data_IF_968974515900
#
_entry.id   IF_968974515900
#
_cell.length_a   1.000
_cell.length_b   1.000
_cell.length_c   1.000
_cell.angle_alpha   90.00
_cell.angle_beta   90.00
_cell.angle_gamma   90.00
#
_symmetry.space_group_name_H-M   'P 1'
#
loop_
_entity.id
_entity.type
_entity.pdbx_description
1 polymer ?
#
# COMPACT_ATOMS: atom_id res chain seq x y z
N UNK A 1 8.19 -0.84 7.17
CA UNK A 1 7.28 -1.02 8.19
C UNK A 1 5.76 -0.27 7.75
N UNK A 2 5.07 -1.03 7.02
CA UNK A 2 3.99 -1.54 6.51
C UNK A 2 2.87 -1.01 7.53
N UNK A 3 2.33 0.02 6.98
CA UNK A 3 0.99 1.02 8.10
C UNK A 3 0.11 0.74 7.14
N UNK A 4 -0.64 -0.18 7.26
CA UNK A 4 -1.85 -0.49 6.85
C UNK A 4 -2.72 0.57 7.52
N UNK A 5 -3.09 1.27 6.62
CA UNK A 5 -4.00 2.21 7.33
C UNK A 5 -5.61 1.86 6.94
N UNK A 6 -5.99 0.65 7.84
CA UNK A 6 -7.43 0.46 7.33
C UNK A 6 -7.87 1.32 7.92
N UNK A 7 -9.25 1.61 7.38
CA UNK A 7 -10.39 3.29 7.95
C UNK A 7 -10.86 2.28 9.54
N UNK A 8 -9.99 1.75 10.24
CA UNK A 8 -10.95 1.76 11.26
C UNK A 8 -10.58 2.67 12.42
N UNK A 9 -11.79 4.07 11.82
CA UNK A 9 -11.61 4.97 13.58
C UNK A 9 -11.54 4.14 14.39
N UNK A 10 -10.78 4.60 15.24
CA UNK A 10 -10.55 4.48 16.46
C UNK A 10 -11.63 4.75 17.44
N UNK A 11 -12.76 4.07 16.67
CA UNK A 11 -13.88 4.09 17.62
C UNK A 11 -13.70 3.72 19.21
N UNK A 12 -13.18 4.61 19.97
CA UNK A 12 -13.65 4.45 21.72
C UNK A 12 -15.04 4.30 21.43
N UNK A 13 -15.56 3.03 22.76
CA UNK A 13 -16.83 3.53 23.25
C UNK A 13 -17.71 4.73 22.97
N UNK A 14 -18.22 4.63 21.30
CA UNK A 14 -18.91 6.05 21.12
C UNK A 14 -20.96 5.78 22.23
N UNK A 15 -21.61 6.32 22.07
CA UNK A 15 -23.14 5.49 22.70
C UNK A 15 -23.38 4.78 21.75
N UNK A 16 -24.10 4.22 22.24
CA UNK A 16 -25.33 2.74 21.83
C UNK A 16 -26.07 3.60 21.09
N UNK A 17 -25.39 3.74 19.71
CA UNK A 17 -26.68 4.01 19.10
C UNK A 17 -27.94 3.34 18.54
N UNK A 18 -28.99 3.85 18.67
CA UNK A 18 -30.43 3.16 18.06
C UNK A 18 -30.56 2.02 17.39
N UNK A 19 -30.96 0.95 17.71
CA UNK A 19 -30.61 -0.38 16.70
C UNK A 19 -31.16 -0.03 15.89
N UNK A 20 -31.18 0.58 14.56
CA UNK A 20 -31.75 0.11 13.20
C UNK A 20 -30.91 -1.06 12.66
N UNK A 21 -31.84 -2.04 12.31
CA UNK A 21 -30.97 -2.94 11.66
C UNK A 21 -30.82 -3.02 10.23
N UNK A 22 -29.38 -2.74 9.83
CA UNK A 22 -29.30 -2.84 8.58
C UNK A 22 -30.07 -4.06 7.74
N UNK A 23 -30.51 -3.47 6.30
CA UNK A 23 -31.23 -4.44 5.66
C UNK A 23 -30.88 -5.76 5.45
N UNK A 24 -31.24 -6.69 6.33
CA UNK A 24 -31.03 -8.28 5.73
C UNK A 24 -30.54 -8.56 4.41
N UNK A 25 -29.29 -8.68 4.18
CA UNK A 25 -28.41 -9.03 3.57
C UNK A 25 -29.06 -10.64 3.25
N UNK A 26 -29.83 -10.79 2.42
CA UNK A 26 -29.79 -12.07 1.58
C UNK A 26 -28.24 -12.69 1.29
N UNK A 27 -27.54 -13.79 0.90
CA UNK A 27 -26.46 -14.30 1.17
C UNK A 27 -25.49 -13.13 0.40
N UNK A 28 -24.39 -12.60 0.83
CA UNK A 28 -23.66 -11.97 0.13
C UNK A 28 -22.68 -12.57 -1.50
N UNK A 29 -23.12 -11.97 -2.37
CA UNK A 29 -22.72 -11.99 -3.40
C UNK A 29 -20.90 -13.19 -3.36
N UNK A 30 -20.81 -13.73 -4.49
CA UNK A 30 -19.34 -14.41 -4.45
C UNK A 30 -18.12 -13.16 -4.37
N UNK A 31 -17.07 -14.05 -3.84
CA UNK A 31 -16.38 -12.82 -3.51
C UNK A 31 -15.72 -12.88 -4.94
N UNK A 32 -15.23 -11.24 -5.48
CA UNK A 32 -14.37 -10.87 -6.71
C UNK A 32 -13.14 -10.76 -6.50
N UNK A 33 -12.39 -11.01 -7.54
CA UNK A 33 -11.03 -11.06 -7.52
C UNK A 33 -10.59 -10.25 -8.44
N UNK A 34 -9.11 -9.28 -8.64
CA UNK A 34 -8.29 -9.13 -9.88
C UNK A 34 -8.24 -9.79 -10.88
N UNK A 35 -8.52 -10.11 -11.98
CA UNK A 35 -8.28 -11.29 -12.75
C UNK A 35 -6.93 -10.83 -13.82
N UNK A 36 -6.84 -9.72 -14.29
CA UNK A 36 -6.05 -9.11 -14.92
C UNK A 36 -5.47 -8.06 -14.48
N UNK A 37 -4.06 -7.87 -14.67
CA UNK A 37 -2.99 -6.59 -14.17
C UNK A 37 -2.99 -6.02 -15.48
N UNK A 38 -2.56 -4.52 -15.57
CA UNK A 38 -2.36 -3.56 -16.21
C UNK A 38 -1.05 -2.92 -15.75
N UNK A 39 0.17 -3.08 -16.72
CA UNK A 39 1.31 -2.81 -16.68
C UNK A 39 0.95 -0.89 -16.84
N UNK A 40 1.65 -0.39 -16.46
CA UNK A 40 1.76 0.88 -16.38
C UNK A 40 3.33 1.13 -16.81
N UNK A 41 3.96 1.50 -17.64
CA UNK A 41 5.22 1.68 -18.01
C UNK A 41 5.51 3.34 -16.47
N UNK A 42 6.65 3.05 -16.07
CA UNK A 42 7.33 4.50 -15.23
C UNK A 42 7.12 5.69 -16.81
N UNK A 43 7.07 6.39 -15.94
CA UNK A 43 7.01 7.82 -16.23
C UNK A 43 8.00 8.79 -15.90
N UNK A 44 8.72 8.30 -15.63
CA UNK A 44 10.00 8.96 -15.00
C UNK A 44 11.69 8.96 -15.91
N UNK A 45 12.61 9.94 -15.84
CA UNK A 45 13.74 9.61 -16.41
C UNK A 45 14.71 9.06 -15.79
N UNK A 46 15.55 8.08 -16.96
CA UNK A 46 16.49 6.99 -16.37
C UNK A 46 17.28 7.91 -15.30
N UNK A 47 17.81 9.16 -15.25
CA UNK A 47 18.11 9.61 -14.14
C UNK A 47 17.69 9.55 -13.10
N UNK A 48 16.40 9.67 -12.70
CA UNK A 48 15.49 9.79 -11.67
C UNK A 48 15.16 7.90 -10.84
N UNK A 49 15.34 7.20 -11.85
CA UNK A 49 15.35 5.96 -11.56
C UNK A 49 16.44 5.52 -11.32
N UNK A 50 17.15 5.56 -11.75
CA UNK A 50 19.07 5.54 -11.36
C UNK A 50 18.95 5.87 -9.24
N UNK A 51 18.61 7.42 -9.73
CA UNK A 51 19.16 8.00 -8.06
C UNK A 51 18.09 6.85 -6.87
N UNK A 52 16.86 6.85 -7.43
CA UNK A 52 15.95 6.04 -6.99
C UNK A 52 16.14 4.23 -6.48
N UNK A 53 17.12 3.81 -7.45
CA UNK A 53 17.56 2.27 -7.34
C UNK A 53 18.28 2.36 -6.05
N UNK A 54 19.65 3.70 -6.62
CA UNK A 54 20.55 3.69 -5.61
C UNK A 54 20.13 3.83 -3.85
N UNK A 55 18.83 4.71 -3.84
CA UNK A 55 18.40 5.06 -2.50
C UNK A 55 17.72 3.60 -1.60
N UNK A 56 17.15 2.94 -2.74
CA UNK A 56 16.19 1.82 -2.32
C UNK A 56 17.03 0.97 -2.15
N UNK A 57 18.10 0.52 -2.81
CA UNK A 57 19.14 -0.65 -2.69
C UNK A 57 20.09 -0.29 -2.08
N UNK A 58 20.93 0.45 -1.34
CA UNK A 58 21.96 0.95 -0.41
C UNK A 58 21.46 1.61 1.00
N UNK A 59 20.26 1.73 1.29
CA UNK A 59 19.74 1.72 2.77
C UNK A 59 18.69 0.98 2.80
N UNK A 60 18.43 0.70 4.76
CA UNK A 60 17.46 0.84 5.12
C UNK A 60 16.38 1.76 5.50
N UNK A 61 14.92 1.28 5.87
CA UNK A 61 13.70 1.91 6.05
C UNK A 61 14.22 2.80 7.31
N UNK A 62 15.12 2.24 8.44
CA UNK A 62 15.93 2.76 9.63
C UNK A 62 16.46 3.83 8.58
N UNK A 63 17.17 3.98 7.87
CA UNK A 63 18.22 4.87 7.55
C UNK A 63 19.25 4.43 7.77
N UNK A 64 19.59 3.17 8.08
CA UNK A 64 20.92 2.54 7.96
C UNK A 64 21.64 2.20 6.74
N UNK A 65 22.78 2.59 6.26
CA UNK A 65 23.68 2.14 4.92
C UNK A 65 23.82 0.83 5.23
N UNK A 66 23.30 0.43 3.43
CA UNK A 66 23.86 -1.26 2.96
C UNK A 66 25.02 -0.99 2.57
N UNK A 67 26.12 -1.60 2.91
CA UNK A 67 27.64 -1.46 2.90
C UNK A 67 27.82 -1.94 0.95
N UNK A 68 26.59 -2.59 0.93
CA UNK A 68 26.97 -3.54 -0.59
C UNK A 68 25.25 -4.15 -1.17
N UNK A 69 25.11 -4.36 -2.29
CA UNK A 69 23.98 -5.71 -2.92
C UNK A 69 23.70 -6.87 -2.20
N UNK A 70 22.44 -7.17 -1.83
CA UNK A 70 22.61 -8.61 -1.60
C UNK A 70 21.68 -9.23 -2.59
N UNK A 71 21.71 -10.43 -3.28
CA UNK A 71 20.34 -11.13 -4.00
C UNK A 71 20.63 -12.11 -3.65
N UNK A 72 19.60 -13.09 -4.02
CA UNK A 72 19.74 -14.45 -4.26
C UNK A 72 20.37 -15.10 -5.89
N UNK A 73 21.56 -15.69 -6.25
CA UNK A 73 21.69 -16.18 -7.27
C UNK A 73 21.64 -18.04 -7.41
N UNK A 74 20.39 -17.76 -8.86
CA UNK A 74 19.97 -19.10 -8.97
C UNK A 74 18.67 -19.11 -8.99
N UNK A 75 18.11 -19.47 -9.16
CA UNK A 75 16.61 -20.00 -8.95
C UNK A 75 16.21 -19.96 -7.59
N UNK A 76 15.13 -19.27 -7.42
CA UNK A 76 14.45 -18.66 -5.97
C UNK A 76 13.35 -19.81 -5.87
N UNK A 77 12.97 -20.20 -4.63
CA UNK A 77 12.08 -21.22 -4.09
C UNK A 77 10.96 -20.34 -3.14
N UNK A 78 10.15 -20.88 -2.94
CA UNK A 78 8.99 -20.01 -2.08
C UNK A 78 8.10 -21.28 -2.20
N UNK A 79 8.47 -21.28 -0.42
CA UNK A 79 7.32 -22.37 0.45
C UNK A 79 6.55 -21.45 1.22
N UNK A 80 5.43 -22.08 1.50
CA UNK A 80 4.04 -21.04 2.52
C UNK A 80 4.05 -22.50 3.43
N UNK A 81 3.83 -21.92 4.71
CA UNK A 81 3.55 -22.16 5.62
C UNK A 81 2.35 -21.99 6.52
N UNK A 82 2.20 -22.32 7.60
CA UNK A 82 1.25 -21.83 8.70
C UNK A 82 -0.55 -21.97 7.79
N UNK A 83 -1.09 -21.63 8.75
CA UNK A 83 -2.33 -21.29 8.37
C UNK A 83 -2.78 -20.05 7.07
N UNK A 84 -2.98 -20.75 5.76
CA UNK A 84 -2.85 -19.79 5.26
C UNK A 84 -4.20 -19.92 4.86
N UNK A 85 -5.02 -18.46 4.10
CA UNK A 85 -6.05 -18.26 3.94
C UNK A 85 -6.39 -18.91 2.20
N UNK A 86 -7.41 -19.05 1.88
CA UNK A 86 -7.69 -20.07 0.48
C UNK A 86 -7.66 -18.89 -0.52
N UNK A 87 -8.00 -17.43 -0.57
CA UNK A 87 -7.74 -16.74 -1.30
C UNK A 87 -5.81 -16.49 -1.53
N UNK A 88 -5.22 -16.84 -0.72
CA UNK A 88 -3.65 -16.67 -1.16
C UNK A 88 -3.43 -17.58 -2.38
N UNK A 89 -3.72 -18.30 -2.71
CA UNK A 89 -2.93 -19.41 -4.40
C UNK A 89 -3.40 -18.44 -5.36
N UNK A 90 -4.32 -18.15 -5.45
CA UNK A 90 -4.81 -17.59 -7.04
C UNK A 90 -3.82 -15.94 -6.91
N UNK A 91 -3.38 -15.45 -5.45
CA UNK A 91 -2.65 -14.30 -5.60
C UNK A 91 -1.19 -14.19 -5.83
N UNK A 92 -0.81 -15.53 -4.89
CA UNK A 92 0.88 -15.84 -4.94
C UNK A 92 1.35 -16.42 -6.68
N UNK A 93 0.58 -17.33 -6.77
CA UNK A 93 0.32 -17.68 -8.21
C UNK A 93 1.00 -16.59 -9.41
N UNK A 94 -0.25 -15.62 -9.31
CA UNK A 94 -0.13 -14.41 -9.97
C UNK A 94 1.17 -13.56 -9.65
N UNK A 95 1.38 -13.19 -8.50
CA UNK A 95 2.34 -12.56 -8.77
C UNK A 95 3.74 -13.25 -9.05
N UNK A 96 3.87 -14.33 -8.87
CA UNK A 96 5.08 -15.29 -8.84
C UNK A 96 5.41 -15.45 -10.40
N UNK A 97 4.21 -15.32 -11.41
CA UNK A 97 3.87 -14.99 -12.60
C UNK A 97 4.47 -13.87 -13.48
N UNK A 98 4.42 -13.41 -12.52
CA UNK A 98 4.67 -11.58 -12.98
C UNK A 98 5.90 -10.92 -12.55
N UNK A 99 6.55 -11.91 -11.70
CA UNK A 99 8.21 -11.53 -11.39
C UNK A 99 9.40 -12.57 -12.20
N UNK A 100 8.63 -13.61 -12.80
CA UNK A 100 8.90 -14.39 -13.87
C UNK A 100 9.11 -13.37 -15.50
N UNK A 101 7.67 -13.17 -15.92
CA UNK A 101 7.48 -12.41 -16.85
C UNK A 101 7.89 -10.68 -16.93
N UNK A 102 8.06 -9.96 -16.28
CA UNK A 102 8.15 -8.48 -16.03
C UNK A 102 9.44 -8.27 -15.60
N UNK A 103 9.96 -8.75 -14.72
CA UNK A 103 11.49 -8.59 -13.86
C UNK A 103 12.41 -9.99 -14.31
N UNK A 104 11.88 -11.09 -15.09
CA UNK A 104 12.75 -11.82 -15.44
C UNK A 104 13.40 -12.32 -14.77
N UNK A 105 12.60 -12.87 -13.04
CA UNK A 105 13.53 -13.70 -11.94
C UNK A 105 12.76 -14.90 -12.13
N UNK A 106 13.62 -15.86 -12.11
CA UNK A 106 13.71 -17.16 -12.21
C UNK A 106 13.04 -17.96 -10.77
N UNK A 107 12.04 -17.69 -10.12
CA UNK A 107 11.11 -17.55 -9.21
C UNK A 107 9.81 -18.57 -8.96
N UNK A 108 10.10 -19.80 -8.17
CA UNK A 108 8.73 -20.90 -8.62
C UNK A 108 8.26 -20.94 -7.20
N UNK A 109 7.66 -22.00 -7.08
CA UNK A 109 6.61 -22.24 -5.82
C UNK A 109 7.32 -23.69 -5.19
N UNK A 110 7.39 -24.12 -4.35
CA UNK A 110 7.79 -25.48 -3.75
C UNK A 110 7.04 -26.20 -2.75
N UNK A 111 6.66 -27.02 -2.32
CA UNK A 111 5.85 -28.43 -1.42
C UNK A 111 6.20 -27.03 -0.29
N UNK A 112 5.62 -27.63 0.84
CA UNK A 112 5.17 -26.72 2.17
C UNK A 112 6.70 -27.09 3.00
N UNK A 113 7.37 -28.98 2.57
CA UNK A 113 7.90 -29.67 3.67
C UNK A 113 9.57 -29.56 2.83
N UNK A 114 9.56 -28.80 1.49
CA UNK A 114 10.70 -28.84 0.58
C UNK A 114 11.73 -27.72 1.42
N UNK A 115 13.07 -27.68 1.09
CA UNK A 115 13.68 -26.79 1.42
C UNK A 115 13.35 -25.24 0.09
N UNK A 116 13.56 -24.13 1.13
CA UNK A 116 13.33 -22.99 -0.09
C UNK A 116 13.72 -21.89 0.29
N UNK A 117 14.35 -20.59 -0.61
CA UNK A 117 14.78 -19.67 -0.38
C UNK A 117 14.05 -19.01 0.47
N UNK A 118 13.10 -18.45 -0.04
CA UNK A 118 11.70 -17.87 0.79
C UNK A 118 10.63 -18.76 1.51
N UNK A 119 10.37 -18.30 2.66
CA UNK A 119 9.41 -18.82 3.48
C UNK A 119 8.16 -18.01 3.82
N UNK A 120 6.96 -18.27 3.30
CA UNK A 120 5.92 -16.99 3.30
C UNK A 120 5.38 -18.49 5.31
N UNK A 121 5.17 -17.48 5.59
CA UNK A 121 4.52 -18.34 7.29
C UNK A 121 3.35 -17.24 7.59
N UNK A 122 2.40 -17.70 7.46
CA UNK A 122 1.04 -17.42 8.02
C UNK A 122 0.92 -17.49 9.63
N UNK A 123 0.80 -16.17 10.78
CA UNK A 123 -0.02 -16.42 11.78
C UNK A 123 -0.66 -15.64 12.27
N UNK A 124 -1.65 -16.16 13.12
CA UNK A 124 -2.41 -14.96 13.82
C UNK A 124 -1.78 -13.57 14.19
N UNK A 125 -2.51 -12.24 13.44
CA UNK A 125 -2.08 -11.43 13.90
C UNK A 125 -1.82 -10.83 15.40
N UNK A 126 -2.54 -11.28 15.91
CA UNK A 126 -2.04 -11.14 17.67
C UNK A 126 -0.45 -12.00 17.85
N UNK A 127 -0.25 -13.09 17.51
CA UNK A 127 1.08 -13.59 17.73
C UNK A 127 2.17 -12.47 17.13
N UNK A 128 2.18 -12.29 15.67
CA UNK A 128 3.17 -11.50 15.27
C UNK A 128 2.92 -9.94 15.73
N UNK A 129 2.02 -9.18 16.04
CA UNK A 129 2.12 -7.80 16.81
C UNK A 129 2.46 -7.78 18.27
N UNK A 130 2.52 -9.40 18.84
CA UNK A 130 3.37 -9.13 20.51
C UNK A 130 4.50 -9.20 20.20
N UNK A 131 5.35 -9.40 19.07
CA UNK A 131 6.89 -9.00 19.02
C UNK A 131 7.31 -7.65 18.35
N UNK A 132 6.61 -7.73 16.85
CA UNK A 132 6.32 -6.38 16.41
C UNK A 132 5.18 -5.65 15.86
N UNK A 133 5.17 -4.95 17.30
CA UNK A 133 3.63 -3.82 17.23
C UNK A 133 3.49 -2.93 16.15
N UNK A 134 4.47 -2.48 15.50
CA UNK A 134 4.74 -1.18 14.28
C UNK A 134 4.26 -2.28 13.17
N UNK A 135 4.42 -4.00 12.77
CA UNK A 135 4.29 -4.24 11.49
C UNK A 135 3.22 -4.95 11.60
N UNK A 136 2.15 -4.70 10.06
CA UNK A 136 1.34 -5.53 9.63
C UNK A 136 1.80 -7.00 9.12
N UNK A 137 2.98 -7.04 8.62
CA UNK A 137 3.72 -7.90 7.98
C UNK A 137 5.31 -7.30 8.22
N UNK A 138 6.46 -8.15 7.71
CA UNK A 138 7.86 -8.22 7.47
C UNK A 138 8.66 -9.66 6.99
N UNK A 139 9.57 -9.22 6.34
CA UNK A 139 10.62 -10.22 5.98
C UNK A 139 11.72 -10.00 6.68
N UNK A 140 12.27 -11.08 7.51
CA UNK A 140 13.76 -11.45 8.24
C UNK A 140 14.59 -12.37 7.23
N UNK A 141 15.76 -11.62 7.45
CA UNK A 141 17.34 -12.45 6.95
C UNK A 141 17.25 -13.90 7.69
N UNK A 142 18.29 -14.71 7.16
CA UNK A 142 18.39 -15.66 8.32
C UNK A 142 17.84 -16.85 9.09
N UNK A 143 16.54 -16.72 9.11
CA UNK A 143 15.43 -17.62 9.68
C UNK A 143 14.59 -17.80 8.09
N UNK A 144 14.08 -18.87 8.98
CA UNK A 144 13.08 -19.77 7.88
C UNK A 144 12.26 -20.47 8.65
N UNK A 145 11.27 -19.80 9.55
CA UNK A 145 9.84 -19.91 10.38
C UNK A 145 10.62 -18.85 11.62
N UNK A 146 8.67 -18.84 11.79
CA UNK A 146 8.50 -18.09 13.22
C UNK A 146 9.39 -18.16 14.56
N UNK A 147 9.61 -19.34 14.77
CA UNK A 147 10.07 -19.91 15.81
C UNK A 147 11.82 -19.44 15.72
N UNK A 148 12.46 -19.73 14.57
CA UNK A 148 13.88 -19.22 14.26
C UNK A 148 13.97 -17.81 14.73
N UNK A 149 13.08 -16.51 13.94
CA UNK A 149 13.17 -15.70 14.20
C UNK A 149 12.90 -15.43 15.99
N UNK A 150 12.12 -15.87 16.91
CA UNK A 150 12.06 -15.46 18.05
C UNK A 150 13.40 -16.05 18.72
N UNK A 151 13.74 -16.86 18.01
CA UNK A 151 14.83 -17.40 19.26
C UNK A 151 16.24 -15.91 18.74
N UNK A 152 16.33 -15.82 17.29
CA UNK A 152 17.23 -15.09 16.40
C UNK A 152 17.19 -13.14 16.43
N UNK A 153 15.79 -12.87 16.76
CA UNK A 153 15.87 -11.89 16.25
C UNK A 153 16.23 -10.72 17.20
N UNK A 154 17.21 -11.25 18.68
CA UNK A 154 17.85 -10.42 18.95
C UNK A 154 19.75 -10.24 18.97
N UNK A 155 19.74 -11.56 17.91
CA UNK A 155 21.24 -11.80 17.74
C UNK A 155 21.54 -10.60 16.22
N UNK A 156 22.58 -10.71 15.91
CA UNK A 156 23.23 -10.19 14.96
C UNK A 156 22.81 -11.18 13.50
N UNK A 157 22.06 -12.20 13.74
CA UNK A 157 21.90 -13.14 12.56
C UNK A 157 20.81 -12.58 11.82
N UNK A 158 19.95 -11.55 11.99
CA UNK A 158 18.68 -11.10 11.76
C UNK A 158 18.98 -9.72 11.08
N UNK A 159 20.26 -9.21 11.30
CA UNK A 159 20.68 -7.88 10.95
C UNK A 159 21.32 -7.95 9.24
N UNK A 160 19.86 -7.42 8.19
CA UNK A 160 20.47 -7.49 7.03
C UNK A 160 21.98 -6.18 6.36
N UNK A 161 22.28 -5.67 7.37
CA UNK A 161 23.89 -4.71 7.34
C UNK A 161 25.10 -5.80 6.93
N UNK A 162 25.05 -7.07 7.90
CA UNK A 162 25.98 -8.24 8.00
C UNK A 162 25.69 -9.28 7.08
N UNK A 163 24.62 -8.86 6.07
CA UNK A 163 24.22 -10.30 5.02
C UNK A 163 24.99 -9.98 3.85
N UNK A 164 26.17 -10.89 3.26
CA UNK A 164 26.95 -11.23 2.22
C UNK A 164 26.69 -11.75 1.20
N UNK A 165 25.33 -12.39 1.51
CA UNK A 165 24.39 -12.81 0.47
C UNK A 165 23.25 -13.17 0.74
N UNK A 166 21.94 -13.46 -0.09
CA UNK A 166 21.07 -13.85 0.11
C UNK A 166 20.50 -15.22 0.03
N UNK A 167 20.55 -15.85 1.14
CA UNK A 167 20.65 -17.63 0.86
C UNK A 167 19.20 -17.84 0.74
N UNK A 168 18.25 -17.94 2.44
CA UNK A 168 16.86 -17.48 3.14
C UNK A 168 16.57 -16.46 3.85
N UNK A 169 15.56 -15.87 3.65
CA UNK A 169 14.45 -15.30 4.21
C UNK A 169 13.10 -16.10 4.91
N UNK A 170 13.01 -15.66 5.71
CA UNK A 170 11.40 -15.41 5.91
C UNK A 170 10.76 -14.25 5.97
N UNK A 171 9.50 -14.47 5.40
CA UNK A 171 8.68 -13.28 5.43
C UNK A 171 7.32 -13.93 6.80
N UNK A 172 6.39 -13.00 6.73
CA UNK A 172 5.59 -13.25 8.02
C UNK A 172 4.36 -12.31 8.06
N UNK A 173 3.46 -13.16 7.48
CA UNK A 173 1.79 -12.50 6.85
C UNK A 173 1.10 -13.08 8.02
N UNK A 174 0.29 -12.22 8.88
CA UNK A 174 -1.27 -12.48 9.25
C UNK A 174 -2.23 -13.25 8.28
N UNK A 175 -2.38 -14.00 9.12
CA UNK A 175 -3.32 -15.18 8.20
C UNK A 175 -5.22 -14.71 8.45
N UNK A 176 -5.48 -14.12 9.09
CA UNK A 176 -6.40 -13.58 9.86
C UNK A 176 -6.66 -12.39 9.93
N UNK A 177 -6.56 -11.67 8.61
CA UNK A 177 -7.17 -10.47 8.19
C UNK A 177 -7.51 -10.64 6.44
N UNK A 178 -8.16 -8.73 6.18
CA UNK A 178 -8.90 -9.47 4.57
C UNK A 178 -7.81 -10.27 3.77
N UNK A 179 -8.49 -10.82 2.38
CA UNK A 179 -7.99 -11.05 1.55
C UNK A 179 -6.97 -10.01 0.92
N UNK A 180 -7.46 -8.88 1.04
CA UNK A 180 -6.23 -7.16 0.13
C UNK A 180 -5.31 -7.43 1.07
N UNK A 181 -5.56 -7.39 2.39
CA UNK A 181 -4.41 -7.06 3.38
C UNK A 181 -3.22 -7.99 3.09
N UNK A 182 -3.63 -9.53 3.29
CA UNK A 182 -2.72 -10.65 2.83
C UNK A 182 -2.12 -10.21 1.65
N UNK A 183 -2.27 -10.09 0.24
CA UNK A 183 -1.87 -9.75 -0.82
C UNK A 183 -1.54 -8.93 -0.75
N UNK A 184 -1.32 -7.34 -0.57
CA UNK A 184 -0.61 -6.57 -0.03
C UNK A 184 0.66 -6.12 0.67
N UNK A 185 0.35 -6.95 1.50
CA UNK A 185 1.65 -7.66 2.41
C UNK A 185 2.67 -8.68 1.46
N UNK A 186 1.72 -9.46 0.70
CA UNK A 186 2.20 -10.80 -0.33
C UNK A 186 3.33 -9.50 -1.63
N UNK A 187 2.66 -8.30 -1.99
CA UNK A 187 3.63 -8.06 -2.89
C UNK A 187 4.80 -7.38 -2.19
N UNK A 188 4.26 -6.73 -1.33
CA UNK A 188 5.70 -6.07 -0.81
C UNK A 188 6.78 -6.26 -0.05
N UNK A 189 6.21 -7.34 0.61
CA UNK A 189 7.70 -8.19 1.74
C UNK A 189 8.14 -9.37 0.84
N UNK A 190 7.58 -9.88 -0.38
CA UNK A 190 8.48 -10.65 -1.86
C UNK A 190 9.25 -9.73 -2.25
N UNK A 191 8.70 -8.51 -2.78
CA UNK A 191 9.76 -7.51 -3.09
C UNK A 191 10.83 -7.35 -2.62
N UNK A 192 10.47 -7.04 -1.03
CA UNK A 192 11.76 -6.56 -0.22
C UNK A 192 12.77 -7.91 -0.16
N UNK A 193 12.17 -9.09 0.24
CA UNK A 193 12.26 -10.54 0.25
C UNK A 193 13.63 -10.43 -0.74
N UNK A 194 13.49 -10.64 -2.17
CA UNK A 194 13.97 -10.78 -3.01
C UNK A 194 15.25 -9.12 -3.83
N UNK A 195 14.61 -8.13 -3.19
CA UNK A 195 14.99 -6.88 -3.60
C UNK A 195 14.85 -5.70 -3.52
N UNK A 196 15.21 -4.50 -2.92
CA UNK A 196 15.55 -3.69 -1.96
C UNK A 196 14.84 -3.79 -0.84
N UNK A 197 15.29 -2.74 0.25
CA UNK A 197 15.01 -2.88 1.71
C UNK A 197 14.99 -1.34 2.47
N UNK A 198 14.54 -0.53 1.10
CA UNK A 198 14.09 0.40 1.62
C UNK A 198 12.58 1.00 1.13
N UNK A 199 12.08 2.16 1.97
CA UNK A 199 10.47 2.65 1.34
C UNK A 199 11.03 4.07 0.66
N UNK A 200 10.85 4.75 0.17
CA UNK A 200 10.99 6.31 -0.12
C UNK A 200 9.35 6.98 -0.61
N UNK A 201 8.92 7.80 0.10
CA UNK A 201 7.94 8.27 0.09
C UNK A 201 7.84 9.28 -0.53
N UNK A 202 8.76 9.31 -1.46
CA UNK A 202 8.56 10.07 -3.18
C UNK A 202 8.01 9.68 -4.12
N UNK A 203 8.19 8.08 -3.94
CA UNK A 203 7.62 7.24 -5.18
C UNK A 203 6.61 7.19 -5.14
N UNK A 204 5.97 8.06 -6.31
CA UNK A 204 4.52 7.96 -6.02
C UNK A 204 3.80 6.85 -6.86
N UNK A 205 4.43 6.01 -7.65
CA UNK A 205 3.61 4.98 -8.09
C UNK A 205 4.55 3.88 -8.05
N UNK A 206 4.97 3.75 -6.84
CA UNK A 206 5.95 2.56 -6.06
C UNK A 206 5.20 1.75 -4.75
N UNK A 207 5.16 0.17 -4.54
CA UNK A 207 5.07 -0.59 -3.28
C UNK A 207 6.07 0.14 -2.30
N UNK A 208 7.09 0.43 -2.84
CA UNK A 208 8.56 0.82 -2.11
C UNK A 208 8.25 1.88 -1.67
N UNK A 209 7.11 2.59 -1.24
CA UNK A 209 6.57 3.99 -0.52
C UNK A 209 5.81 3.34 0.70
N UNK A 210 5.95 4.11 2.06
CA UNK A 210 5.16 4.09 2.88
C UNK A 210 4.07 5.03 3.20
N UNK A 211 3.66 4.99 1.85
CA UNK A 211 2.40 6.06 1.94
C UNK A 211 1.53 4.66 1.21
N UNK A 212 1.55 3.91 1.63
CA UNK A 212 0.30 2.69 1.47
C UNK A 212 -0.70 2.76 0.20
N UNK A 213 -0.77 3.99 -0.77
CA UNK A 213 -1.75 3.44 -1.87
C UNK A 213 -1.55 2.92 -2.90
N UNK A 214 -0.17 2.24 -2.83
CA UNK A 214 -0.01 1.15 -4.02
C UNK A 214 -0.20 0.05 -2.90
N UNK A 215 -0.95 -0.82 -3.83
CA UNK A 215 -1.06 -2.04 -2.90
C UNK A 215 -0.32 -3.60 -3.16
N UNK A 216 -0.18 -3.06 -4.86
CA UNK A 216 0.32 -4.41 -5.73
C UNK A 216 1.68 -3.91 -6.80
N UNK A 217 2.71 -4.32 -6.65
CA UNK A 217 3.64 -3.81 -7.84
C UNK A 217 3.69 -3.35 -9.05
N UNK A 218 3.72 -2.64 -9.08
CA UNK A 218 3.82 -1.68 -10.32
C UNK A 218 5.04 -1.50 -11.12
N UNK A 219 4.75 -0.96 -12.47
CA UNK A 219 5.90 -1.28 -13.49
C UNK A 219 6.88 -0.75 -13.05
N UNK A 220 6.98 0.27 -12.31
CA UNK A 220 8.61 0.94 -11.95
C UNK A 220 8.90 -0.07 -11.03
N UNK A 221 8.17 -0.84 -10.57
CA UNK A 221 8.76 -1.93 -8.91
C UNK A 221 9.32 -2.81 -10.17
N UNK A 222 8.84 -3.69 -10.40
CA UNK A 222 9.81 -4.32 -11.92
C UNK A 222 10.33 -3.74 -12.72
N UNK A 223 10.87 -2.92 -12.89
CA UNK A 223 11.76 -2.46 -13.25
C UNK A 223 13.12 -2.31 -12.52
N UNK A 224 12.86 -1.71 -11.07
CA UNK A 224 13.93 -1.66 -10.23
C UNK A 224 14.16 -3.17 -10.16
N UNK A 225 13.36 -4.47 -9.41
CA UNK A 225 13.51 -5.74 -9.80
C UNK A 225 14.47 -6.21 -11.20
N UNK A 226 14.01 -6.19 -11.73
CA UNK A 226 14.57 -6.47 -13.26
C UNK A 226 16.06 -5.44 -13.16
N UNK A 227 16.28 -4.59 -12.82
CA UNK A 227 17.21 -3.68 -12.84
C UNK A 227 18.58 -4.72 -12.12
N UNK A 228 17.75 -4.88 -10.43
CA UNK A 228 18.66 -5.91 -9.39
C UNK A 228 18.81 -6.88 -9.81
N UNK A 229 18.11 -7.53 -10.96
CA UNK A 229 18.58 -9.19 -10.89
C UNK A 229 19.45 -8.79 -12.43
N UNK A 230 19.44 -7.63 -12.87
CA UNK A 230 20.66 -7.75 -14.12
C UNK A 230 22.31 -8.61 -13.57
N UNK A 231 22.63 -8.91 -14.83
CA UNK A 231 24.23 -9.74 -14.90
C UNK A 231 25.35 -8.84 -14.35
N UNK A 232 24.89 -7.56 -15.13
CA UNK A 232 25.69 -6.34 -14.49
C UNK A 232 25.98 -6.07 -12.79
N UNK A 233 24.90 -6.71 -12.13
CA UNK A 233 24.97 -6.10 -10.69
C UNK A 233 24.74 -7.64 -9.85
N UNK A 234 25.32 -7.63 -9.04
CA UNK A 234 25.88 -9.03 -8.14
C UNK A 234 26.15 -8.51 -6.95
N UNK A 235 26.27 -9.86 -5.48
CA UNK A 235 26.41 -9.34 -4.25
C UNK A 235 27.77 -8.91 -4.24
N UNK A 236 27.90 -8.15 -3.36
CA UNK A 236 28.93 -7.12 -3.23
C UNK A 236 28.90 -5.86 -3.97
N UNK A 237 28.18 -5.57 -5.05
CA UNK A 237 28.22 -4.23 -5.78
C UNK A 237 28.32 -3.43 -4.85
N UNK A 238 28.84 -2.60 -4.64
CA UNK A 238 28.94 -1.33 -3.71
C UNK A 238 27.99 -0.68 -4.36
N UNK A 239 28.01 0.85 -4.09
CA UNK A 239 26.60 2.40 -4.37
C UNK A 239 27.74 2.79 -5.61
N UNK A 240 28.84 2.77 -5.88
CA UNK A 240 29.89 3.59 -6.46
C UNK A 240 29.85 2.67 -7.45
N UNK A 241 29.83 1.34 -7.37
CA UNK A 241 30.15 0.47 -8.73
C UNK A 241 28.43 0.50 -9.61
N UNK A 242 27.37 0.32 -8.76
CA UNK A 242 26.07 0.30 -9.59
C UNK A 242 25.49 1.62 -10.10
N UNK A 243 26.30 2.94 -9.58
CA UNK A 243 26.18 4.68 -9.66
C UNK A 243 26.78 4.28 -11.40
N UNK A 244 27.96 3.64 -11.97
CA UNK A 244 28.45 3.29 -13.35
C UNK A 244 28.09 3.32 -14.06
N UNK A 245 27.10 1.60 -13.55
CA UNK A 245 26.55 0.75 -14.38
C UNK A 245 25.01 1.15 -14.42
N UNK A 246 24.51 1.85 -13.84
CA UNK A 246 22.85 2.33 -13.78
C UNK A 246 22.27 3.09 -14.91
N UNK A 247 23.16 4.10 -15.76
CA UNK A 247 22.82 4.61 -16.75
C UNK A 247 22.69 3.27 -18.00
N UNK A 248 24.08 2.99 -18.35
CA UNK A 248 23.85 1.62 -19.90
C UNK A 248 22.93 0.73 -18.76
N UNK A 249 22.63 -0.04 -18.04
CA UNK A 249 21.88 -0.67 -18.04
C UNK A 249 20.08 -0.20 -18.05
N UNK A 250 19.81 1.26 -17.86
CA UNK A 250 18.80 1.60 -17.77
C UNK A 250 18.36 2.10 -19.35
N UNK A 251 19.38 2.48 -19.70
CA UNK A 251 18.80 2.82 -21.74
C UNK A 251 18.81 1.43 -21.98
N UNK A 252 19.54 0.15 -21.54
CA UNK A 252 18.69 -0.70 -21.82
C UNK A 252 17.51 -1.41 -22.08
N UNK A 253 17.42 -1.21 -20.29
CA UNK A 253 15.98 -2.08 -20.14
C UNK A 253 15.02 -1.17 -20.32
N UNK A 254 15.13 0.09 -20.05
CA UNK A 254 14.05 1.19 -20.18
C UNK A 254 14.08 2.22 -21.30
N UNK A 255 14.40 2.28 -22.58
CA UNK A 255 14.46 3.02 -23.38
C UNK A 255 13.62 4.61 -23.99
N UNK A 256 12.45 4.01 -23.26
CA UNK A 256 11.49 5.34 -22.50
C UNK A 256 12.38 6.49 -21.86
N UNK A 257 12.96 5.83 -21.02
CA UNK A 257 13.06 6.95 -19.91
C UNK A 257 14.66 7.53 -20.38
N UNK A 258 15.49 7.20 -21.42
CA UNK A 258 15.97 8.06 -21.72
C UNK A 258 15.45 9.62 -22.45
N UNK A 259 14.03 9.28 -23.15
CA UNK A 259 13.10 10.44 -23.78
C UNK A 259 12.39 11.39 -22.97
N UNK A 260 12.89 11.18 -21.74
CA UNK A 260 11.75 12.14 -20.74
C UNK A 260 13.12 12.84 -19.97
N UNK A 261 12.97 14.09 -20.82
CA UNK A 261 13.74 15.24 -20.65
C UNK A 261 12.92 15.94 -19.10
N UNK A 262 13.64 16.76 -18.60
CA UNK A 262 13.76 17.61 -17.24
C UNK A 262 14.74 17.33 -16.16
N UNK A 263 14.41 17.84 -15.07
CA UNK A 263 15.13 17.67 -13.94
C UNK A 263 13.90 17.08 -13.09
N UNK A 264 13.22 15.74 -12.78
CA UNK A 264 12.77 14.89 -12.35
C UNK A 264 13.24 14.20 -10.97
N UNK A 265 14.58 14.98 -10.50
CA UNK A 265 15.43 14.21 -9.24
C UNK A 265 14.70 15.56 -8.61
N UNK A 266 14.43 14.69 -7.30
CA UNK A 266 13.58 14.87 -5.96
C UNK A 266 14.70 15.02 -4.78
N UNK A 267 14.53 15.89 -3.83
CA UNK A 267 15.53 16.05 -3.03
C UNK A 267 15.06 14.77 -1.71
N UNK A 268 15.70 14.16 -1.23
CA UNK A 268 15.68 13.29 -0.08
C UNK A 268 14.64 14.06 1.03
N UNK A 269 13.71 12.59 1.63
CA UNK A 269 13.14 13.31 2.59
C UNK A 269 13.41 13.24 3.89
N UNK A 270 13.51 14.62 4.97
CA UNK A 270 14.12 14.27 6.00
C UNK A 270 13.30 13.58 7.10
N UNK A 271 14.54 12.99 7.75
CA UNK A 271 14.26 12.33 9.04
C UNK A 271 13.32 12.69 10.05
N UNK A 272 13.32 14.43 9.82
CA UNK A 272 12.09 14.55 10.83
C UNK A 272 10.81 14.85 10.16
N UNK A 273 10.39 14.80 8.90
CA UNK A 273 9.28 14.53 8.05
C UNK A 273 8.71 13.11 8.50
N UNK A 274 9.53 12.20 8.57
CA UNK A 274 9.37 10.81 8.41
C UNK A 274 8.69 10.53 9.56
N UNK A 275 9.29 11.00 11.06
CA UNK A 275 8.91 10.87 12.24
C UNK A 275 7.68 11.49 12.66
N UNK A 276 7.51 12.79 12.03
CA UNK A 276 6.62 13.62 12.25
C UNK A 276 4.59 12.69 11.37
N UNK A 277 5.12 11.95 10.08
CA UNK A 277 4.60 11.21 9.92
C UNK A 277 4.10 9.60 10.17
N UNK A 278 5.09 8.93 10.87
CA UNK A 278 5.12 8.13 11.93
C UNK A 278 4.52 8.34 13.38
N UNK A 279 4.40 9.39 13.86
CA UNK A 279 4.04 9.69 15.00
C UNK A 279 2.31 10.35 14.59
N UNK A 280 2.28 10.49 13.47
CA UNK A 280 0.73 10.99 13.28
C UNK A 280 -0.22 9.76 12.93
N UNK A 281 0.69 8.65 11.81
CA UNK A 281 -0.48 7.49 11.50
C UNK A 281 0.08 6.41 12.16
N UNK A 282 1.28 6.22 13.27
CA UNK A 282 1.46 4.58 13.63
C UNK A 282 0.91 4.68 14.80
N UNK A 283 0.74 3.19 15.10
CA UNK A 283 0.26 3.00 16.67
C UNK A 283 1.19 3.73 17.56
N UNK A 284 0.27 3.67 18.92
CA UNK A 284 1.14 3.84 20.22
C UNK A 284 1.07 5.40 20.53
N UNK A 285 0.91 6.27 19.27
CA UNK A 285 0.72 7.64 19.52
C UNK A 285 -1.39 8.61 20.17
N UNK A 286 -1.07 9.06 21.22
CA UNK A 286 -2.32 9.34 21.50
C UNK A 286 -2.73 10.52 20.52
N UNK A 287 -4.35 10.44 20.29
CA UNK A 287 -5.14 11.01 19.27
C UNK A 287 -5.06 12.37 18.58
N UNK A 288 -4.70 13.52 20.00
CA UNK A 288 -4.35 14.96 20.16
C UNK A 288 -2.77 14.69 19.56
N UNK A 289 -2.30 13.99 20.13
CA UNK A 289 -0.69 14.11 19.55
C UNK A 289 -0.46 13.55 17.96
N UNK A 290 -1.23 12.96 17.84
CA UNK A 290 -1.34 12.46 16.25
C UNK A 290 -1.94 13.35 14.85
N UNK A 291 -2.66 14.78 15.66
CA UNK A 291 -3.23 15.80 15.13
C UNK A 291 -2.19 16.80 14.76
N UNK A 292 -1.24 17.06 16.06
CA UNK A 292 0.12 17.87 16.14
C UNK A 292 1.06 17.17 15.01
N UNK A 293 0.83 16.22 15.38
CA UNK A 293 2.14 15.65 14.14
C UNK A 293 2.16 15.48 12.67
N UNK A 294 1.11 15.08 12.65
CA UNK A 294 -0.07 15.32 11.24
C UNK A 294 0.32 16.84 10.20
N UNK A 295 0.04 17.63 11.65
CA UNK A 295 0.02 19.38 11.11
C UNK A 295 1.34 19.56 11.16
N UNK A 296 2.27 19.30 12.06
CA UNK A 296 4.30 19.36 11.87
C UNK A 296 5.10 18.61 10.64
N UNK A 297 4.12 17.94 10.03
CA UNK A 297 4.23 17.33 8.67
C UNK A 297 4.01 17.80 7.19
N UNK A 298 2.67 18.86 7.67
CA UNK A 298 2.41 20.10 6.60
C UNK A 298 3.16 20.98 6.69
N UNK A 299 4.01 21.31 7.94
CA UNK A 299 4.76 22.55 8.10
C UNK A 299 5.94 22.49 7.49
N UNK A 300 6.85 21.00 7.91
CA UNK A 300 8.20 20.80 7.38
C UNK A 300 7.97 20.91 5.65
N UNK A 301 6.87 20.23 5.55
CA UNK A 301 6.80 19.96 3.88
C UNK A 301 6.70 21.13 3.21
N UNK A 302 5.70 22.49 3.86
CA UNK A 302 5.94 23.32 3.23
C UNK A 302 7.06 24.47 3.33
N UNK A 303 7.93 24.50 4.57
CA UNK A 303 9.09 24.95 4.90
C UNK A 303 9.96 24.34 3.71
N UNK A 304 10.20 22.85 3.38
CA UNK A 304 11.08 22.31 2.00
C UNK A 304 10.32 22.84 1.02
N UNK A 305 9.91 23.72 0.57
CA UNK A 305 9.13 24.53 -0.19
C UNK A 305 8.47 23.20 -1.72
N UNK A 306 8.41 22.16 -0.67
CA UNK A 306 7.39 21.47 -1.94
C UNK A 306 6.42 21.41 -1.88
N UNK A 307 6.00 21.05 -3.57
CA UNK A 307 4.33 21.21 -3.97
C UNK A 307 3.95 19.42 -4.82
N UNK A 308 4.97 18.31 -3.97
CA UNK A 308 4.77 17.30 -4.46
C UNK A 308 4.24 16.32 -3.55
N UNK A 309 4.41 15.21 -3.52
CA UNK A 309 3.21 13.79 -3.64
C UNK A 309 3.36 14.10 -1.77
N UNK A 310 4.34 14.55 -1.24
CA UNK A 310 5.18 14.18 0.21
C UNK A 310 3.66 15.50 1.07
N UNK A 311 3.80 16.90 0.09
CA UNK A 311 3.31 17.53 0.86
C UNK A 311 1.42 17.02 0.56
N UNK A 312 1.05 16.39 -0.35
CA UNK A 312 -0.30 16.11 -0.60
C UNK A 312 -0.43 14.54 0.47
N UNK A 313 0.51 14.06 0.69
CA UNK A 313 -0.06 13.09 1.57
C UNK A 313 0.14 13.93 3.28
N UNK A 314 0.88 14.80 3.04
CA UNK A 314 0.83 15.27 4.73
C UNK A 314 -0.42 15.76 4.69
N UNK A 315 -1.18 16.24 3.59
CA UNK A 315 -2.37 16.79 3.59
C UNK A 315 -3.30 15.73 3.95
N UNK A 316 -3.34 15.27 3.41
CA UNK A 316 -4.11 13.89 3.36
C UNK A 316 -4.37 13.22 4.75
N UNK A 317 -3.07 12.46 5.26
CA UNK A 317 -2.73 12.48 6.73
C UNK A 317 -3.50 13.52 8.12
N UNK A 318 -3.51 14.76 7.42
CA UNK A 318 -4.04 15.91 8.36
C UNK A 318 -5.50 15.97 8.17
N UNK A 319 -5.88 15.92 7.19
CA UNK A 319 -7.38 15.83 6.66
C UNK A 319 -8.34 14.95 7.40
N UNK A 320 -7.56 13.44 7.51
CA UNK A 320 -8.34 12.19 8.03
C UNK A 320 -8.10 12.43 9.53
N UNK A 321 -6.97 12.64 10.62
CA UNK A 321 -7.18 12.90 11.23
C UNK A 321 -8.07 13.83 12.06
N UNK A 322 -8.10 15.09 10.94
CA UNK A 322 -9.25 16.08 11.33
C UNK A 322 -10.58 16.21 11.56
N UNK A 323 -10.81 15.17 10.35
CA UNK A 323 -12.35 14.34 10.23
C UNK A 323 -12.22 13.50 11.49
N UNK A 324 -11.01 12.96 12.48
CA UNK A 324 -12.01 12.05 13.16
C UNK A 324 -11.54 12.74 14.75
N UNK A 325 -11.63 14.34 14.88
CA UNK A 325 -11.88 15.19 15.49
C UNK A 325 -13.38 16.42 15.21
N UNK A 326 -13.96 15.80 14.61
CA UNK A 326 -14.82 16.56 14.10
C UNK A 326 -15.08 17.94 13.80
N UNK A 327 -13.83 17.95 13.03
CA UNK A 327 -13.36 19.12 12.26
C UNK A 327 -13.34 19.49 10.74
N UNK A 328 -14.96 19.01 10.34
CA UNK A 328 -15.04 18.99 9.04
C UNK A 328 -13.98 19.67 8.28
N UNK A 329 -14.66 21.17 8.21
CA UNK A 329 -13.81 21.93 7.45
C UNK A 329 -12.22 22.25 7.28
N UNK A 330 -11.53 22.17 8.42
CA UNK A 330 -10.45 21.53 8.13
C UNK A 330 -10.03 20.76 7.13
N UNK A 331 -10.43 19.22 7.72
CA UNK A 331 -10.60 18.43 6.66
C UNK A 331 -10.79 18.28 5.47
N UNK A 332 -12.19 18.83 5.17
CA UNK A 332 -12.45 19.45 3.68
C UNK A 332 -11.14 20.37 3.03
N UNK A 333 -10.65 20.92 3.55
CA UNK A 333 -9.98 22.17 2.67
C UNK A 333 -8.39 21.22 3.04
N UNK A 334 -7.94 20.62 3.67
CA UNK A 334 -6.88 19.53 3.42
C UNK A 334 -7.03 18.76 2.25
N UNK A 335 -8.11 17.70 2.32
CA UNK A 335 -8.20 17.30 1.12
C UNK A 335 -8.52 18.04 -0.03
N UNK A 336 -8.91 18.94 -0.18
CA UNK A 336 -9.12 19.81 -1.48
C UNK A 336 -7.84 20.42 -2.14
N UNK A 337 -6.87 20.80 -1.12
CA UNK A 337 -5.19 20.87 -1.42
C UNK A 337 -4.65 19.42 -1.85
N UNK A 338 -4.98 18.59 -0.97
CA UNK A 338 -4.06 17.48 -1.46
C UNK A 338 -4.61 17.17 -2.78
N UNK A 339 -5.95 17.20 -3.25
CA UNK A 339 -6.24 16.51 -4.35
C UNK A 339 -6.12 17.00 -5.51
N UNK A 340 -5.49 18.83 -5.47
CA UNK A 340 -5.13 19.50 -6.51
C UNK A 340 -3.75 19.15 -6.75
N UNK A 341 -3.34 18.73 -5.80
CA UNK A 341 -1.85 18.32 -5.79
C UNK A 341 -1.30 17.41 -6.23
N UNK A 342 -1.80 16.14 -5.91
CA UNK A 342 -2.08 15.12 -6.68
C UNK A 342 -2.57 14.59 -8.09
N UNK A 343 -4.03 15.94 -8.68
CA UNK A 343 -4.15 15.89 -10.05
C UNK A 343 -3.06 16.73 -11.10
N UNK A 344 -2.40 17.19 -10.62
CA UNK A 344 -1.05 18.01 -11.07
C UNK A 344 -0.09 16.70 -11.66
N UNK A 345 -0.57 16.04 -11.15
CA UNK A 345 0.45 14.74 -11.43
C UNK A 345 -0.15 13.38 -12.46
N UNK A 346 0.49 12.97 -13.75
CA UNK A 346 -0.50 11.39 -14.23
C UNK A 346 0.01 10.52 -13.90
N UNK A 347 1.03 10.34 -12.90
CA UNK A 347 1.47 9.12 -11.90
C UNK A 347 0.51 8.64 -10.60
N UNK A 348 -0.04 9.54 -10.22
CA UNK A 348 -0.67 9.96 -9.00
C UNK A 348 -2.13 9.76 -8.93
N UNK A 349 -2.89 8.87 -9.96
CA UNK A 349 -4.20 8.39 -9.84
C UNK A 349 -5.11 8.11 -8.69
N UNK A 350 -4.21 6.91 -8.55
CA UNK A 350 -4.77 6.12 -7.14
C UNK A 350 -4.75 7.03 -5.95
N UNK A 351 -3.91 7.83 -5.49
CA UNK A 351 -3.61 8.70 -4.30
C UNK A 351 -4.91 9.69 -4.64
N UNK A 352 -5.55 10.41 -5.74
CA UNK A 352 -6.03 11.16 -6.22
C UNK A 352 -7.72 10.59 -5.91
N UNK A 353 -7.56 8.77 -6.12
CA UNK A 353 -8.86 8.71 -5.90
C UNK A 353 -9.30 8.16 -4.65
N UNK A 354 -8.26 8.12 -3.53
CA UNK A 354 -8.31 7.54 -2.19
C UNK A 354 -8.70 9.31 -1.43
N UNK A 355 -8.48 10.50 -2.03
CA UNK A 355 -8.92 12.05 -1.77
C UNK A 355 -10.25 12.33 -2.24
N UNK A 356 -10.80 11.48 -3.54
CA UNK A 356 -11.80 11.71 -3.92
C UNK A 356 -12.55 11.05 -3.18
N UNK A 357 -12.59 9.54 -2.97
CA UNK A 357 -13.69 9.07 -2.07
C UNK A 357 -13.71 9.88 -0.90
N UNK A 358 -13.00 10.78 -0.19
CA UNK A 358 -13.53 11.70 1.14
C UNK A 358 -14.12 12.53 0.61
N UNK A 359 -14.00 13.59 -0.44
CA UNK A 359 -14.74 14.73 -0.90
C UNK A 359 -16.11 13.65 -1.59
N UNK A 360 -16.10 12.84 -1.60
CA UNK A 360 -17.42 12.39 -2.40
C UNK A 360 -18.22 12.41 -0.83
N UNK A 361 -17.63 11.61 -0.22
CA UNK A 361 -18.63 11.52 1.15
C UNK A 361 -18.84 12.71 2.08
N UNK A 362 -17.97 13.97 1.99
CA UNK A 362 -18.31 15.25 2.16
C UNK A 362 -20.00 15.25 1.31
N UNK A 363 -19.56 15.28 -0.08
CA UNK A 363 -20.78 15.44 -0.73
C UNK A 363 -21.87 14.63 -0.29
N UNK A 364 -22.08 13.63 -0.09
CA UNK A 364 -23.41 12.90 0.01
C UNK A 364 -23.91 13.55 2.06
N UNK A 365 -23.07 13.53 2.43
CA UNK A 365 -22.85 14.09 3.97
C UNK A 365 -24.27 15.72 3.94
N UNK A 366 -23.65 16.29 2.71
CA UNK A 366 -23.57 18.07 2.38
C UNK A 366 -25.29 17.31 1.58
N UNK A 367 -25.66 16.17 1.46
CA UNK A 367 -27.00 16.22 0.55
C UNK A 367 -26.58 16.60 -0.87
N UNK A 368 -25.69 16.00 -1.54
CA UNK A 368 -25.50 16.30 -3.13
C UNK A 368 -25.04 14.88 -3.76
N UNK A 369 -25.73 14.10 -4.06
CA UNK A 369 -26.05 13.45 -4.75
C UNK A 369 -25.07 12.94 -5.71
N UNK A 370 -25.78 13.92 -7.04
CA UNK A 370 -24.89 14.00 -7.94
C UNK A 370 -23.48 14.46 -8.39
N UNK A 371 -23.03 15.29 -7.50
CA UNK A 371 -21.42 15.94 -7.40
C UNK A 371 -20.61 14.30 -6.57
N UNK A 372 -21.43 13.83 -5.36
CA UNK A 372 -20.69 12.34 -5.08
C UNK A 372 -20.55 11.42 -6.40
N UNK A 373 -21.33 11.18 -7.41
CA UNK A 373 -21.84 10.96 -8.10
C UNK A 373 -20.72 10.73 -9.56
N UNK A 374 -20.80 11.88 -10.10
CA UNK A 374 -19.65 12.55 -10.34
C UNK A 374 -18.29 12.30 -10.36
N UNK A 375 -17.71 12.98 -8.80
CA UNK A 375 -16.37 12.62 -8.20
C UNK A 375 -16.08 11.21 -8.56
N UNK A 376 -16.69 9.76 -7.88
CA UNK A 376 -17.19 8.77 -8.01
C UNK A 376 -16.62 8.38 -9.46
N UNK A 377 -17.39 8.43 -10.51
CA UNK A 377 -17.76 7.91 -11.51
C UNK A 377 -15.98 8.39 -12.16
N UNK A 378 -15.46 9.25 -12.04
CA UNK A 378 -14.30 9.59 -12.48
C UNK A 378 -13.15 9.20 -12.20
N UNK A 379 -13.25 8.43 -11.23
CA UNK A 379 -11.74 7.52 -10.75
C UNK A 379 -12.35 6.17 -10.16
N UNK A 380 -13.53 5.55 -11.00
CA UNK A 380 -13.49 4.04 -10.42
C UNK A 380 -12.50 3.31 -11.50
N UNK A 381 -11.91 3.83 -13.03
CA UNK A 381 -11.06 3.18 -13.31
C UNK A 381 -9.99 2.93 -12.97
N UNK A 382 -9.52 4.32 -12.68
CA UNK A 382 -7.92 4.55 -11.48
C UNK A 382 -8.32 3.72 -10.23
N UNK A 383 -9.11 3.29 -9.94
CA UNK A 383 -9.11 2.07 -8.09
C UNK A 383 -8.67 1.42 -8.99
N UNK A 384 -9.66 0.61 -9.75
CA UNK A 384 -9.52 -0.22 -10.45
C UNK A 384 -8.69 -1.22 -11.10
N UNK A 385 -7.53 -0.16 -11.90
CA UNK A 385 -6.13 -0.19 -12.55
C UNK A 385 -5.18 -0.50 -11.34
N UNK A 386 -5.51 0.35 -9.97
CA UNK A 386 -5.11 0.12 -9.41
C UNK A 386 -4.94 -1.19 -8.04
N UNK A 387 -6.04 -1.44 -8.56
CA UNK A 387 -6.25 -2.95 -8.02
C UNK A 387 -6.98 -3.16 -6.29
N UNK A 388 -6.94 -2.20 -5.88
CA UNK A 388 -7.53 -1.71 -4.47
C UNK A 388 -9.29 -1.97 -4.29
N UNK A 389 -9.78 -2.95 -3.78
CA UNK A 389 -10.66 -3.58 -3.58
C UNK A 389 -11.24 -3.15 -2.84
N UNK A 390 -10.93 -2.67 -1.41
CA UNK A 390 -11.44 -1.90 -0.78
C UNK A 390 -11.90 -0.81 -1.00
N UNK A 391 -11.25 0.43 -1.39
CA UNK A 391 -11.34 1.60 -1.72
C UNK A 391 -12.25 1.41 -3.12
N UNK A 392 -12.40 0.68 -3.78
CA UNK A 392 -13.42 0.21 -5.14
C UNK A 392 -14.34 -0.12 -4.49
N UNK A 393 -14.97 -0.85 -3.54
CA UNK A 393 -15.98 -1.41 -2.53
C UNK A 393 -16.75 -0.15 -2.07
N UNK A 394 -16.08 0.91 -1.15
CA UNK A 394 -15.72 2.07 -0.21
C UNK A 394 -16.74 3.06 -1.37
N UNK A 395 -16.54 3.24 -2.48
CA UNK A 395 -16.81 4.18 -3.99
C UNK A 395 -17.66 3.66 -4.48
N UNK A 396 -17.95 2.16 -4.65
CA UNK A 396 -19.20 2.05 -5.31
C UNK A 396 -20.08 1.66 -4.69
N UNK A 397 -20.15 1.32 -3.09
CA UNK A 397 -21.10 1.69 -1.83
C UNK A 397 -21.99 3.14 -1.60
N UNK A 398 -21.05 4.41 -1.71
CA UNK A 398 -21.19 5.47 -1.66
C UNK A 398 -22.19 6.00 -3.07
N UNK A 399 -21.34 5.40 -4.11
CA UNK A 399 -22.17 5.58 -5.42
C UNK A 399 -23.74 5.14 -5.52
N UNK A 400 -23.57 3.96 -4.80
CA UNK A 400 -25.23 3.67 -4.36
C UNK A 400 -26.11 4.11 -3.45
N UNK A 401 -25.41 4.53 -2.38
CA UNK A 401 -26.25 5.49 -1.71
C UNK A 401 -26.84 7.01 -2.38
N UNK A 402 -26.13 7.43 -3.45
CA UNK A 402 -26.15 8.94 -3.80
C UNK A 402 -27.42 8.25 -5.19
N UNK A 403 -27.36 7.60 -5.48
CA UNK A 403 -28.33 6.94 -6.26
C UNK A 403 -29.46 6.49 -6.16
N UNK A 404 -29.78 6.39 -4.33
CA UNK A 404 -30.61 5.74 -3.95
C UNK A 404 -30.99 7.22 -3.32
N UNK A 405 -30.63 8.40 -3.31
CA UNK A 405 -31.04 9.73 -3.15
C UNK A 405 -31.36 10.25 -3.83
N UNK A 406 -31.20 9.95 -5.48
CA UNK A 406 -31.66 10.57 -6.32
C UNK A 406 -32.75 9.83 -7.02
N UNK A 407 -33.33 8.76 -6.44
CA UNK A 407 -34.67 7.79 -6.33
C UNK A 407 -34.69 6.78 -7.29
N UNK A 408 -32.83 6.44 -8.03
CA UNK A 408 -32.54 5.41 -8.95
C UNK A 408 -32.34 4.19 -7.97
N UNK A 409 -33.54 3.73 -7.47
CA UNK A 409 -33.19 2.44 -6.22
C UNK A 409 -32.63 1.09 -7.22
N UNK A 410 -33.21 1.12 -8.06
CA UNK A 410 -32.69 -0.09 -9.26
C UNK A 410 -31.82 -0.44 -9.78
N UNK A 411 -30.98 1.04 -10.14
CA UNK A 411 -29.29 1.28 -10.34
C UNK A 411 -28.47 1.18 -9.04
N UNK A 412 -29.02 1.60 -8.03
CA UNK A 412 -28.48 1.42 -6.69
C UNK A 412 -28.20 -0.07 -6.15
N UNK A 413 -29.70 -0.66 -6.89
CA UNK A 413 -29.26 -2.17 -6.03
C UNK A 413 -27.95 -2.92 -6.94
N UNK A 414 -28.19 -2.63 -8.33
CA UNK A 414 -26.79 -3.30 -8.86
C UNK A 414 -25.47 -3.27 -8.55
N UNK A 415 -25.23 -1.82 -8.02
CA UNK A 415 -24.11 -1.36 -7.95
C UNK A 415 -23.77 -1.57 -6.82
N UNK A 416 -24.70 -1.89 -5.53
CA UNK A 416 -24.50 -2.44 -3.96
C UNK A 416 -24.24 -3.85 -4.25
N UNK A 417 -24.88 -4.86 -4.94
CA UNK A 417 -24.12 -6.15 -5.25
C UNK A 417 -22.97 -6.13 -5.93
N UNK A 418 -22.66 -5.57 -6.86
CA UNK A 418 -21.67 -5.14 -7.59
C UNK A 418 -20.33 -5.18 -6.39
N UNK A 419 -20.98 -3.81 -5.52
CA UNK A 419 -19.84 -3.31 -4.38
C UNK A 419 -19.48 -4.38 -2.85
N UNK A 420 -20.67 -5.20 -2.71
CA UNK A 420 -20.26 -6.61 -2.10
C UNK A 420 -19.73 -7.80 -2.41
N UNK A 421 -19.26 -7.93 -4.03
CA UNK A 421 -18.28 -8.83 -4.24
C UNK A 421 -17.30 -8.31 -3.68
N UNK A 422 -16.91 -7.05 -4.19
CA UNK A 422 -15.05 -6.62 -3.56
C UNK A 422 -15.05 -6.14 -2.15
N UNK A 423 -16.20 -5.91 -1.60
CA UNK A 423 -16.32 -5.91 -0.23
C UNK A 423 -15.94 -6.93 0.23
N UNK A 424 -16.30 -8.12 -0.15
CA UNK A 424 -15.45 -9.32 0.73
C UNK A 424 -14.00 -9.59 0.19
N UNK A 425 -13.39 -9.34 -0.57
CA UNK A 425 -12.00 -9.31 -1.00
C UNK A 425 -11.53 -8.25 0.14
N UNK A 426 -11.87 -6.92 0.23
CA UNK A 426 -11.02 -5.74 0.37
C UNK A 426 -11.09 -5.60 1.81
N UNK A 427 -12.34 -5.93 2.56
CA UNK A 427 -12.72 -5.68 4.20
C UNK A 427 -12.50 -6.97 4.89
N UNK A 428 -13.16 -8.20 4.40
CA UNK A 428 -12.57 -9.82 5.15
C UNK A 428 -13.97 -10.38 5.46
N UNK A 429 -14.54 -10.13 6.70
CA UNK A 429 -15.36 -10.77 7.57
C UNK A 429 -16.88 -9.90 6.56
N UNK A 430 -17.88 -11.32 6.99
CA UNK A 430 -19.04 -10.62 6.45
C UNK A 430 -19.44 -9.29 7.75
N UNK A 431 -19.44 -9.31 9.00
CA UNK A 431 -19.23 -8.47 10.02
C UNK A 431 -18.51 -6.78 9.69
N UNK A 432 -17.01 -7.39 9.17
CA UNK A 432 -16.49 -5.85 8.48
C UNK A 432 -17.42 -5.60 7.64
N UNK A 433 -18.17 -5.71 6.46
CA UNK A 433 -18.46 -5.74 5.00
C UNK A 433 -19.97 -5.11 5.80
N UNK A 434 -20.69 -5.55 6.53
CA UNK A 434 -21.80 -4.84 7.34
C UNK A 434 -21.35 -3.77 8.34
N UNK A 435 -20.60 -3.58 8.93
CA UNK A 435 -20.28 -2.19 9.44
C UNK A 435 -19.24 -1.53 8.45
N UNK A 436 -19.23 -1.53 8.01
CA UNK A 436 -18.36 -0.48 6.12
C UNK A 436 -19.98 -0.26 5.59
N UNK A 437 -20.59 -1.28 5.14
CA UNK A 437 -22.11 -0.57 4.75
C UNK A 437 -22.66 -0.14 5.94
N UNK A 438 -23.10 -0.05 6.66
CA UNK A 438 -23.27 0.96 7.41
C UNK A 438 -22.46 2.23 7.75
N UNK A 439 -22.07 2.07 7.61
CA UNK A 439 -21.16 3.64 8.33
C UNK A 439 -21.11 4.46 7.01
N UNK A 440 -21.37 4.10 5.88
CA UNK A 440 -21.28 4.67 4.42
C UNK A 440 -23.19 5.24 4.12
N UNK A 441 -23.87 4.28 4.95
CA UNK A 441 -24.98 4.59 4.88
C UNK A 441 -25.46 5.94 6.00
N UNK A 442 -24.44 5.99 6.56
CA UNK A 442 -25.02 7.07 7.62
C UNK A 442 -24.14 8.38 7.40
N UNK A 443 -23.96 8.50 5.55
CA UNK A 443 -23.34 9.53 4.85
C UNK A 443 -24.73 10.13 4.23
N UNK A 444 -26.35 9.95 3.75
CA UNK A 444 -27.09 10.04 3.62
C UNK A 444 -28.08 10.62 4.65
N UNK A 445 -28.36 11.80 4.51
CA UNK A 445 -28.91 12.91 5.56
C UNK A 445 -30.41 12.64 5.87
N UNK A 446 -30.62 11.89 4.56
CA UNK A 446 -32.28 10.78 5.09
C UNK A 446 -32.23 10.02 5.71
N UNK A 447 -31.60 9.67 5.87
CA UNK A 447 -31.54 8.10 7.11
C UNK A 447 -31.00 8.86 8.67
N UNK A 448 -30.46 9.67 8.96
CA UNK A 448 -30.63 10.27 10.13
C UNK A 448 -31.02 10.78 10.94
N UNK A 449 -32.58 11.09 10.47
CA UNK A 449 -34.03 11.54 11.04
C UNK A 449 -34.54 9.89 11.04
#
# INVERSE_FOLDING_TARGET
>A
MALLITLAACAGPGPEMPGRRPPALADLPPMKTFVTHRVTPPQRSNAAIAQDFLDLAFQMESGRSLPYMTRFEGPITVRVTGPAPASLEPDLAALLARLRREAGIGIHRVAADAPASVTIEFLPRSQLQRLVPQAACFVAPRVSSWEDFRQSRRSGEVDWTTLPVRQWVAIFIPGDVSPQEVRDCLHEELAQAIGPLNDLYRLPDSVFNDDNFHTVLTGFDMLILRAYYAPELHNGTTRDEATRVLPQLLARLNPRGERIGGSDLMSPTPRAWIDAIEAALGPGTAPSQRVAAARSAVEIARTQGWRDTRLAFSLFAFGRLALGQNNGETSLAAFLEAGQIYAAHPVTRVQSAHVAMHIAAFALSAGQPDTAVLIIDDHLDDVQNGENAALLASMLLMKAEALDMLGWTKEAAAIRRDALGWARYGFGSENEVRERMAEIAWLNPARTD
#
